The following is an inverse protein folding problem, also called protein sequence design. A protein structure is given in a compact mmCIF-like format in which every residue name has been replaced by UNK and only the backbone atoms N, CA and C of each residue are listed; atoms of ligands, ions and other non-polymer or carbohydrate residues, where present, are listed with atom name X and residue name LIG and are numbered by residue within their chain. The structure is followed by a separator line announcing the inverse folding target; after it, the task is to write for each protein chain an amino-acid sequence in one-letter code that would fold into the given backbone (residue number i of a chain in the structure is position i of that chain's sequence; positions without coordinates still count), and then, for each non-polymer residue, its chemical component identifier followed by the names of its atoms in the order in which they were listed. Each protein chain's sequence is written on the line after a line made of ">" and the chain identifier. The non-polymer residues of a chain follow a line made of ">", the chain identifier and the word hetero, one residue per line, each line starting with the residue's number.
data_IF_684551368091
#
_entry.id   IF_684551368091
#
_cell.length_a   1.000
_cell.length_b   1.000
_cell.length_c   1.000
_cell.angle_alpha   90.00
_cell.angle_beta   90.00
_cell.angle_gamma   90.00
#
_symmetry.space_group_name_H-M   'P 1'
#
loop_
_entity.id
_entity.type
_entity.pdbx_description
1 polymer ?
#
# COMPACT_ATOMS: atom_id res chain seq x y z
N UNK A 1 -25.61 26.32 -4.96
CA UNK A 1 -24.14 26.26 -6.06
C UNK A 1 -22.84 26.44 -4.63
N UNK A 2 -22.27 25.38 -4.31
CA UNK A 2 -20.95 26.14 -3.53
C UNK A 2 -19.62 25.63 -4.40
N UNK A 3 -19.27 26.76 -4.64
CA UNK A 3 -17.48 27.10 -5.23
C UNK A 3 -16.88 25.77 -4.86
N UNK A 4 -16.37 25.02 -5.50
CA UNK A 4 -15.65 23.84 -5.35
C UNK A 4 -13.83 25.24 -5.21
N UNK A 5 -13.48 25.04 -4.19
CA UNK A 5 -12.06 25.32 -4.38
C UNK A 5 -10.84 24.23 -4.56
N UNK A 6 -10.93 24.22 -5.96
CA UNK A 6 -9.64 23.70 -6.33
C UNK A 6 -8.68 24.13 -6.20
N UNK A 7 -8.28 24.30 -5.00
CA UNK A 7 -6.67 24.79 -4.86
C UNK A 7 -5.76 23.81 -5.15
N UNK A 8 -5.29 23.17 -6.45
CA UNK A 8 -4.30 22.66 -6.63
C UNK A 8 -3.13 23.43 -6.40
N UNK A 9 -2.50 23.79 -4.97
CA UNK A 9 -1.42 24.00 -4.68
C UNK A 9 -0.02 23.06 -5.03
N UNK A 10 0.29 23.35 -6.34
CA UNK A 10 1.63 22.86 -6.97
C UNK A 10 2.38 22.98 -5.64
N UNK A 11 2.60 21.76 -5.00
CA UNK A 11 3.87 20.91 -4.36
C UNK A 11 4.94 21.56 -5.07
N UNK A 12 5.84 22.64 -4.57
CA UNK A 12 7.28 22.91 -4.89
C UNK A 12 7.81 22.12 -4.82
N UNK A 13 8.46 21.17 -6.20
CA UNK A 13 9.24 20.28 -5.89
C UNK A 13 10.82 20.90 -6.50
N UNK A 14 11.83 19.64 -6.06
CA UNK A 14 13.11 19.94 -6.68
C UNK A 14 13.74 18.79 -7.26
N UNK A 15 15.15 19.02 -7.64
CA UNK A 15 15.69 17.34 -7.69
C UNK A 15 17.14 17.14 -6.93
N UNK A 16 16.90 15.77 -6.56
CA UNK A 16 17.01 15.35 -5.40
C UNK A 16 19.03 15.34 -5.56
N UNK A 17 19.55 16.09 -6.85
CA UNK A 17 21.28 16.44 -6.45
C UNK A 17 21.01 18.08 -6.15
N UNK A 18 19.69 18.73 -5.76
CA UNK A 18 19.92 20.26 -4.80
C UNK A 18 20.06 19.46 -3.46
N UNK A 19 19.88 18.28 -3.07
CA UNK A 19 20.55 18.09 -1.78
C UNK A 19 21.70 18.14 -1.43
N UNK A 20 22.04 18.52 -0.14
CA UNK A 20 23.89 18.41 0.67
C UNK A 20 24.19 17.13 -0.07
N UNK A 21 26.10 16.99 -0.70
CA UNK A 21 26.71 16.21 -1.28
C UNK A 21 26.68 14.78 -0.22
N UNK A 22 26.64 15.39 1.18
CA UNK A 22 27.15 13.79 1.68
C UNK A 22 25.23 13.41 1.98
N UNK A 23 24.35 14.27 2.11
CA UNK A 23 22.78 13.53 2.27
C UNK A 23 22.56 12.81 1.05
N UNK A 24 22.95 13.19 -0.15
CA UNK A 24 22.98 13.17 -1.49
C UNK A 24 23.29 11.57 -1.57
N UNK A 25 24.90 11.31 -0.91
CA UNK A 25 25.65 10.24 -1.43
C UNK A 25 24.78 8.49 -0.65
N UNK A 26 24.22 8.99 1.00
CA UNK A 26 23.96 8.29 1.53
C UNK A 26 22.30 7.84 0.56
N UNK A 27 21.47 8.57 0.41
CA UNK A 27 20.52 8.30 -0.17
C UNK A 27 20.43 7.85 -1.64
N UNK A 28 21.92 7.94 -2.36
CA UNK A 28 21.90 7.46 -3.48
C UNK A 28 22.23 5.79 -3.36
N UNK A 29 23.44 5.74 -1.98
CA UNK A 29 24.18 4.52 -1.88
C UNK A 29 22.58 3.40 -1.19
N UNK A 30 21.53 4.07 -0.61
CA UNK A 30 20.40 2.79 0.28
C UNK A 30 19.83 2.62 -1.28
N UNK A 31 19.08 3.83 -1.79
CA UNK A 31 18.38 3.54 -3.05
C UNK A 31 18.97 2.34 -4.11
N UNK A 32 19.97 2.32 -4.45
CA UNK A 32 20.72 1.57 -5.60
C UNK A 32 20.70 0.29 -4.53
N UNK A 33 21.06 0.09 -3.39
CA UNK A 33 20.62 -0.98 -2.50
C UNK A 33 19.55 -1.82 -2.49
N UNK A 34 18.54 -0.98 -2.40
CA UNK A 34 16.98 -1.27 -2.70
C UNK A 34 16.53 -1.98 -4.20
N UNK A 35 16.95 -1.07 -5.06
CA UNK A 35 16.97 -1.40 -6.21
C UNK A 35 17.72 -2.88 -7.04
N UNK A 36 19.19 -2.95 -6.48
CA UNK A 36 19.78 -4.28 -6.66
C UNK A 36 19.00 -5.75 -6.00
N UNK A 37 18.33 -5.37 -5.29
CA UNK A 37 17.71 -7.01 -4.68
C UNK A 37 16.81 -7.56 -6.00
N UNK A 38 16.90 -8.60 -5.53
CA UNK A 38 16.05 -9.65 -6.25
C UNK A 38 14.19 -9.32 -6.25
N UNK A 39 14.19 -8.79 -4.91
CA UNK A 39 12.65 -8.73 -4.10
C UNK A 39 12.45 -7.79 -4.99
N UNK A 40 12.84 -6.51 -5.26
CA UNK A 40 12.59 -5.01 -5.76
C UNK A 40 13.05 -5.15 -7.30
N UNK A 41 13.76 -6.30 -7.80
CA UNK A 41 13.40 -6.33 -9.16
C UNK A 41 12.22 -7.20 -9.44
N UNK A 42 11.54 -8.41 -8.96
CA UNK A 42 10.57 -9.17 -8.85
C UNK A 42 9.06 -8.46 -8.66
N UNK A 43 8.81 -7.39 -7.72
CA UNK A 43 8.36 -6.67 -7.48
C UNK A 43 7.83 -5.40 -8.53
N UNK A 44 8.85 -4.77 -9.66
CA UNK A 44 8.93 -3.91 -10.63
C UNK A 44 8.28 -4.77 -11.35
N UNK A 45 8.67 -5.90 -11.86
CA UNK A 45 8.30 -6.67 -13.07
C UNK A 45 6.88 -6.91 -13.11
N UNK A 46 6.77 -7.57 -11.82
CA UNK A 46 4.72 -7.53 -11.51
C UNK A 46 4.09 -6.46 -11.83
N UNK A 47 4.54 -4.91 -11.74
CA UNK A 47 4.56 -3.82 -12.17
C UNK A 47 3.82 -3.53 -13.47
N UNK A 48 5.06 -4.24 -14.36
CA UNK A 48 5.32 -3.76 -15.49
C UNK A 48 3.89 -5.14 -16.32
N UNK A 49 4.20 -6.46 -15.57
CA UNK A 49 2.87 -7.55 -15.90
C UNK A 49 1.75 -6.65 -15.76
N UNK A 50 1.57 -5.88 -14.24
CA UNK A 50 0.14 -5.60 -14.33
C UNK A 50 -0.46 -6.46 -13.54
N UNK A 51 -0.41 -7.82 -13.18
CA UNK A 51 -0.47 -8.61 -12.40
C UNK A 51 0.44 -9.25 -11.24
N UNK A 52 -0.29 -9.40 -9.76
CA UNK A 52 1.17 -10.28 -9.06
C UNK A 52 1.19 -11.59 -9.53
N UNK A 53 2.37 -12.30 -8.94
CA UNK A 53 2.24 -13.64 -9.09
C UNK A 53 1.66 -14.14 -8.11
N UNK A 54 1.53 -15.74 -8.03
CA UNK A 54 0.59 -16.64 -7.21
C UNK A 54 0.73 -16.53 -5.95
N UNK A 55 1.91 -16.63 -5.88
CA UNK A 55 2.29 -16.88 -4.38
C UNK A 55 2.40 -15.35 -3.37
N UNK A 56 2.33 -14.16 -3.99
CA UNK A 56 2.48 -12.93 -3.96
C UNK A 56 0.54 -12.48 -3.45
N UNK A 57 0.11 -13.54 -4.19
CA UNK A 57 -1.67 -12.86 -4.56
C UNK A 57 -2.10 -13.59 -2.98
N UNK A 58 -1.25 -14.68 -2.90
CA UNK A 58 -2.11 -15.76 -1.69
C UNK A 58 -1.52 -15.30 -0.61
N UNK A 59 -0.56 -14.89 -0.43
CA UNK A 59 -0.06 -13.99 0.71
C UNK A 59 -0.47 -13.04 1.65
N UNK A 60 -1.15 -11.97 0.31
CA UNK A 60 -1.49 -10.81 0.89
C UNK A 60 -3.14 -11.33 0.59
N UNK A 61 -4.16 -11.83 -0.11
CA UNK A 61 -4.98 -12.01 -0.24
C UNK A 61 -5.38 -12.93 0.68
N UNK A 62 -5.37 -13.70 0.49
CA UNK A 62 -5.25 -15.31 1.49
C UNK A 62 -6.69 -16.23 0.69
N UNK A 63 -6.70 -15.67 -0.83
CA UNK A 63 -7.57 -16.59 -2.03
C UNK A 63 -6.58 -16.95 -2.67
N UNK A 64 -7.71 -17.75 -3.36
CA UNK A 64 -7.24 -18.61 -4.51
C UNK A 64 -7.81 -17.95 -5.96
N UNK A 65 -6.79 -17.55 -7.00
CA UNK A 65 -6.95 -17.11 -7.98
C UNK A 65 -6.71 -18.05 -9.43
N UNK A 66 -7.67 -18.80 -10.22
CA UNK A 66 -7.07 -19.54 -10.94
C UNK A 66 -6.38 -18.85 -12.15
N UNK A 67 -6.77 -17.40 -12.97
CA UNK A 67 -5.71 -17.35 -13.50
C UNK A 67 -4.39 -17.03 -13.28
N UNK A 68 -4.24 -17.14 -11.99
CA UNK A 68 -2.76 -16.80 -11.32
C UNK A 68 -2.13 -18.18 -11.30
N UNK A 69 -2.73 -19.34 -11.22
CA UNK A 69 -2.04 -20.44 -10.57
C UNK A 69 -0.54 -20.76 -10.99
N UNK A 70 -0.78 -20.35 -12.81
CA UNK A 70 0.70 -20.27 -13.66
C UNK A 70 1.69 -19.35 -13.29
N UNK A 71 1.11 -18.44 -12.77
CA UNK A 71 1.59 -17.23 -13.15
C UNK A 71 2.73 -17.10 -11.44
N UNK A 72 3.67 -18.07 -11.74
CA UNK A 72 4.83 -18.49 -10.52
C UNK A 72 5.87 -17.24 -10.22
N UNK A 73 6.49 -16.83 -11.83
CA UNK A 73 7.17 -15.67 -11.60
C UNK A 73 7.07 -14.56 -12.78
N UNK A 74 7.49 -13.43 -12.48
CA UNK A 74 7.51 -12.76 -13.34
C UNK A 74 7.42 -13.06 -15.04
N UNK A 75 7.14 -12.22 -16.29
CA UNK A 75 7.52 -12.47 -17.52
C UNK A 75 8.85 -11.71 -17.62
N UNK A 76 9.59 -13.20 -18.48
CA UNK A 76 10.88 -12.53 -18.91
C UNK A 76 10.90 -11.07 -19.41
N UNK A 77 9.42 -10.84 -20.02
CA UNK A 77 9.68 -9.14 -20.65
C UNK A 77 9.47 -8.01 -19.87
N UNK A 78 8.68 -8.46 -18.92
CA UNK A 78 8.71 -8.00 -17.54
C UNK A 78 9.89 -7.23 -16.90
N UNK A 79 10.74 -8.65 -16.69
CA UNK A 79 12.48 -8.69 -16.29
C UNK A 79 13.38 -7.39 -16.88
N UNK A 80 13.21 -7.73 -18.01
CA UNK A 80 13.95 -6.84 -19.25
C UNK A 80 13.69 -5.60 -19.26
N UNK A 81 12.30 -5.55 -19.32
CA UNK A 81 11.68 -3.87 -19.24
C UNK A 81 12.17 -2.98 -18.04
N UNK A 82 12.32 -4.08 -16.31
CA UNK A 82 12.92 -3.31 -15.38
C UNK A 82 14.66 -3.52 -15.41
N UNK A 83 15.20 -4.48 -16.35
CA UNK A 83 16.38 -4.07 -16.05
C UNK A 83 16.82 -2.61 -16.82
N UNK A 84 16.03 -2.55 -18.21
CA UNK A 84 16.62 -1.71 -19.28
C UNK A 84 16.16 -0.34 -18.35
N UNK A 85 14.61 -0.38 -17.60
CA UNK A 85 14.89 1.10 -16.92
C UNK A 85 15.76 1.01 -15.87
N UNK A 86 16.38 -0.21 -15.05
CA UNK A 86 17.77 0.74 -14.03
C UNK A 86 18.80 0.85 -14.74
N UNK A 87 19.03 0.44 -16.07
CA UNK A 87 20.41 0.97 -16.58
C UNK A 87 20.37 2.45 -17.06
N UNK A 88 18.88 2.95 -17.29
CA UNK A 88 19.13 4.34 -17.89
C UNK A 88 17.95 5.35 -16.69
N UNK A 89 18.13 4.76 -15.80
CA UNK A 89 17.60 5.51 -14.26
C UNK A 89 18.60 6.85 -14.05
N UNK A 90 18.29 7.69 -13.80
CA UNK A 90 19.48 8.81 -13.48
C UNK A 90 18.64 9.24 -11.82
N UNK A 91 19.53 8.98 -10.76
CA UNK A 91 18.95 9.56 -9.67
C UNK A 91 18.89 11.27 -9.13
N UNK A 92 19.81 11.24 -9.92
CA UNK A 92 19.85 13.47 -9.64
C UNK A 92 19.05 13.69 -10.50
N UNK A 93 18.35 13.58 -11.13
CA UNK A 93 17.28 14.41 -12.30
C UNK A 93 15.95 14.08 -11.35
N UNK A 94 15.79 12.93 -10.39
CA UNK A 94 14.35 12.52 -10.14
C UNK A 94 13.86 13.71 -9.46
N UNK A 95 12.58 14.32 -8.87
CA UNK A 95 11.99 15.31 -8.33
C UNK A 95 11.60 14.51 -7.34
N UNK A 96 11.49 15.56 -6.07
CA UNK A 96 10.57 15.20 -4.85
C UNK A 96 10.53 16.60 -4.05
N UNK A 97 9.37 16.47 -3.50
CA UNK A 97 8.36 17.57 -2.84
C UNK A 97 10.02 18.24 -1.91
N UNK A 98 9.95 19.80 -1.90
CA UNK A 98 10.56 20.94 -1.69
C UNK A 98 10.68 20.81 0.23
N UNK A 99 9.70 20.75 0.49
CA UNK A 99 9.82 20.68 2.22
C UNK A 99 10.22 19.02 2.17
N UNK A 100 10.07 17.86 1.71
CA UNK A 100 10.70 17.27 1.95
C UNK A 100 11.91 16.66 2.05
N UNK A 101 12.60 17.25 0.80
CA UNK A 101 14.26 17.78 0.34
C UNK A 101 14.55 18.18 1.89
N UNK A 102 14.07 19.33 1.99
CA UNK A 102 14.74 20.71 3.11
C UNK A 102 14.48 19.72 4.56
N UNK A 103 13.58 19.03 4.68
CA UNK A 103 13.42 18.49 6.34
C UNK A 103 14.29 17.49 6.17
N UNK A 104 14.68 16.66 5.04
CA UNK A 104 16.02 15.20 5.18
C UNK A 104 17.44 16.47 5.00
N UNK A 105 17.41 17.51 4.64
CA UNK A 105 18.79 17.83 4.86
C UNK A 105 18.87 18.66 6.17
N UNK A 106 17.84 19.12 6.64
CA UNK A 106 18.18 19.97 8.28
C UNK A 106 18.66 18.60 9.20
N UNK A 107 18.18 17.55 8.82
CA UNK A 107 18.48 16.29 9.83
C UNK A 107 19.96 16.10 9.84
N UNK A 108 20.08 15.83 11.22
CA UNK A 108 21.88 15.38 11.24
C UNK A 108 22.10 14.07 10.40
N UNK A 109 23.50 14.20 10.28
CA UNK A 109 23.28 12.64 9.40
C UNK A 109 23.59 11.49 10.50
N UNK A 110 23.05 10.23 10.76
CA UNK A 110 22.89 9.85 11.21
C UNK A 110 21.71 10.06 12.63
N UNK A 111 21.45 10.92 12.80
CA UNK A 111 20.35 10.70 13.79
C UNK A 111 19.00 10.57 13.38
N UNK A 112 17.77 9.92 14.61
CA UNK A 112 16.72 8.97 13.97
C UNK A 112 15.81 10.10 13.27
N UNK A 113 15.89 11.38 13.24
CA UNK A 113 15.35 11.63 12.22
C UNK A 113 15.93 12.20 10.25
N UNK A 114 17.14 11.64 10.96
CA UNK A 114 17.55 11.75 9.33
C UNK A 114 17.26 10.01 8.66
N UNK A 115 17.35 8.81 9.61
CA UNK A 115 17.15 8.10 8.95
C UNK A 115 15.77 7.74 8.45
N UNK A 116 14.69 8.53 9.62
CA UNK A 116 13.36 8.25 8.83
C UNK A 116 12.78 9.12 7.74
N UNK A 117 13.59 10.51 7.48
CA UNK A 117 13.25 11.17 6.51
C UNK A 117 14.19 10.35 5.27
N UNK A 118 15.07 9.62 4.85
CA UNK A 118 15.86 8.82 4.42
C UNK A 118 14.89 7.67 3.58
N UNK A 119 13.86 6.52 4.48
CA UNK A 119 13.20 6.11 4.46
C UNK A 119 11.57 6.46 3.59
N UNK A 120 12.00 7.88 3.96
CA UNK A 120 10.48 8.56 3.68
C UNK A 120 10.47 8.84 2.14
N UNK A 121 11.55 9.94 1.61
CA UNK A 121 12.46 9.70 0.23
C UNK A 121 12.35 8.25 -0.65
N UNK A 122 13.18 7.39 0.00
CA UNK A 122 12.74 5.79 -0.61
C UNK A 122 11.47 5.37 -0.62
N UNK A 123 10.92 5.31 0.12
CA UNK A 123 9.27 5.06 0.31
C UNK A 123 8.95 5.74 -1.31
N UNK A 124 9.00 7.12 -1.39
CA UNK A 124 8.27 7.84 -2.17
C UNK A 124 8.75 7.80 -3.72
N UNK A 125 10.38 7.37 -3.86
CA UNK A 125 11.53 7.19 -4.67
C UNK A 125 10.32 5.87 -5.67
N UNK A 126 10.13 4.52 -4.79
CA UNK A 126 10.17 3.52 -5.02
C UNK A 126 8.20 3.87 -5.43
N UNK A 127 7.57 4.02 -5.18
CA UNK A 127 6.23 4.34 -5.38
C UNK A 127 6.36 5.38 -6.78
N UNK A 128 7.28 6.21 -6.62
CA UNK A 128 7.13 7.00 -8.17
C UNK A 128 7.59 6.16 -9.77
N UNK A 129 8.96 5.05 -9.02
CA UNK A 129 9.00 4.43 -10.17
C UNK A 129 7.56 3.14 -10.66
N UNK A 130 7.47 2.61 -9.65
CA UNK A 130 5.97 1.90 -9.83
C UNK A 130 5.04 2.71 -10.88
N UNK A 131 4.50 4.00 -10.20
CA UNK A 131 3.65 4.95 -11.26
C UNK A 131 4.20 4.83 -12.42
N UNK A 132 5.21 5.45 -12.41
CA UNK A 132 6.35 5.43 -13.83
C UNK A 132 6.10 4.67 -14.72
N UNK A 133 6.59 3.08 -14.30
CA UNK A 133 6.07 1.59 -14.74
C UNK A 133 4.72 1.38 -15.30
N UNK A 134 3.99 1.79 -14.25
CA UNK A 134 2.97 0.99 -14.65
C UNK A 134 2.24 1.72 -15.93
N UNK A 135 1.82 3.72 -15.68
CA UNK A 135 1.75 4.20 -16.78
C UNK A 135 2.84 4.16 -17.98
N UNK A 136 3.73 3.81 -18.05
CA UNK A 136 4.38 3.57 -19.41
C UNK A 136 3.95 2.38 -20.40
N UNK A 137 3.56 1.05 -19.41
CA UNK A 137 3.00 -0.21 -20.12
C UNK A 137 1.54 -0.22 -20.47
N UNK A 138 1.08 1.32 -20.10
CA UNK A 138 -0.55 1.96 -20.25
C UNK A 138 -1.39 0.44 -19.48
N UNK A 139 -0.54 -0.04 -17.94
CA UNK A 139 -1.49 -0.31 -17.29
C UNK A 139 -0.87 -2.33 -16.71
N UNK A 140 0.54 -2.19 -17.50
CA UNK A 140 0.68 -3.38 -17.42
C UNK A 140 0.53 -4.26 -18.95
N UNK A 141 1.34 -5.26 -19.39
CA UNK A 141 1.03 -6.74 -20.29
C UNK A 141 -0.38 -7.48 -20.29
N UNK A 142 -0.68 -7.15 -19.09
CA UNK A 142 -2.28 -8.62 -18.97
C UNK A 142 -3.13 -7.44 -18.07
N UNK A 143 -4.52 -7.33 -18.22
CA UNK A 143 -5.01 -6.34 -18.15
C UNK A 143 -5.79 -6.99 -17.08
N UNK A 144 -6.27 -6.05 -15.91
CA UNK A 144 -7.23 -6.93 -14.72
C UNK A 144 -8.22 -7.88 -15.22
N UNK A 145 -8.79 -8.86 -14.90
CA UNK A 145 -10.13 -9.88 -15.25
C UNK A 145 -10.82 -9.98 -13.98
N UNK A 146 -12.05 -10.10 -14.35
CA UNK A 146 -13.01 -10.30 -13.06
C UNK A 146 -12.35 -11.29 -12.28
N UNK A 147 -12.74 -11.18 -10.70
CA UNK A 147 -12.16 -12.19 -10.06
C UNK A 147 -12.89 -13.51 -10.49
N UNK A 148 -12.67 -14.92 -9.89
CA UNK A 148 -13.32 -15.58 -9.88
C UNK A 148 -14.36 -15.71 -9.23
N UNK A 149 -15.55 -16.31 -10.11
CA UNK A 149 -16.85 -16.93 -9.99
C UNK A 149 -17.13 -17.21 -8.29
N UNK A 150 -18.03 -16.57 -7.46
CA UNK A 150 -17.96 -17.78 -5.95
C UNK A 150 -19.19 -18.45 -6.50
N UNK A 151 -18.76 -19.70 -5.94
CA UNK A 151 -19.87 -20.75 -6.37
C UNK A 151 -20.45 -21.19 -4.55
N UNK A 152 -21.39 -21.16 -4.31
CA UNK A 152 -21.77 -21.27 -2.87
C UNK A 152 -22.52 -23.25 -3.48
N UNK A 153 -22.05 -23.77 -2.72
CA UNK A 153 -21.93 -25.20 -2.30
C UNK A 153 -23.80 -25.20 -1.62
N UNK A 154 -24.25 -25.52 -2.94
CA UNK A 154 -25.85 -25.79 -3.06
C UNK A 154 -26.28 -26.28 -1.90
N UNK A 155 -25.59 -27.45 -1.22
CA UNK A 155 -25.84 -27.89 0.16
C UNK A 155 -26.26 -27.10 1.14
N UNK A 156 -24.95 -25.37 1.37
CA UNK A 156 -25.49 -25.16 2.61
C UNK A 156 -26.25 -23.60 2.13
N UNK A 157 -27.08 -23.31 0.66
CA UNK A 157 -27.84 -22.39 0.65
C UNK A 157 -28.32 -22.56 -0.29
N UNK A 158 -30.01 -23.38 -0.13
CA UNK A 158 -30.42 -23.94 -0.98
C UNK A 158 -31.26 -22.48 -1.40
N UNK A 159 -31.42 -22.58 -2.88
CA UNK A 159 -32.37 -21.93 -3.52
C UNK A 159 -32.48 -20.18 -3.13
N UNK A 160 -31.00 -19.88 -3.18
CA UNK A 160 -30.32 -18.48 -3.10
C UNK A 160 -30.20 -18.37 -4.57
N UNK A 161 -30.52 -17.09 -5.44
CA UNK A 161 -29.99 -16.97 -6.39
C UNK A 161 -28.19 -16.93 -6.64
N UNK A 162 -27.86 -17.13 -7.77
CA UNK A 162 -26.81 -16.89 -8.10
C UNK A 162 -25.95 -15.39 -8.01
N UNK A 163 -24.90 -15.34 -7.37
CA UNK A 163 -24.12 -13.86 -6.85
C UNK A 163 -24.26 -12.80 -8.02
N UNK A 164 -24.53 -11.81 -8.27
CA UNK A 164 -23.95 -11.22 -9.32
C UNK A 164 -22.26 -10.90 -9.73
N UNK A 165 -22.11 -10.84 -11.31
CA UNK A 165 -21.04 -10.97 -11.81
C UNK A 165 -19.91 -9.86 -10.97
N UNK A 166 -18.72 -10.52 -10.97
CA UNK A 166 -17.98 -9.62 -10.20
C UNK A 166 -17.85 -8.69 -11.23
N UNK A 167 -16.96 -7.41 -11.38
CA UNK A 167 -16.80 -6.70 -12.04
C UNK A 167 -14.73 -6.85 -12.24
N UNK A 168 -14.19 -6.39 -13.43
CA UNK A 168 -13.04 -6.01 -13.01
C UNK A 168 -11.93 -5.16 -12.41
N UNK A 169 -11.20 -5.39 -11.04
CA UNK A 169 -10.93 -4.96 -10.58
C UNK A 169 -9.82 -3.66 -11.16
N UNK A 170 -9.82 -1.95 -10.52
CA UNK A 170 -9.11 -0.87 -11.81
C UNK A 170 -7.54 -1.46 -11.80
N UNK A 171 -7.19 -2.56 -11.12
CA UNK A 171 -5.51 -3.20 -11.21
C UNK A 171 -5.43 -4.20 -10.21
N UNK A 172 -4.79 -4.94 -10.31
CA UNK A 172 -4.72 -6.70 -9.60
C UNK A 172 -3.38 -6.15 -8.44
N UNK A 173 -2.94 -4.98 -8.95
CA UNK A 173 -1.86 -4.69 -8.10
C UNK A 173 -2.28 -3.61 -7.15
N UNK A 174 -3.01 -4.07 -5.46
CA UNK A 174 -3.46 -3.03 -5.12
C UNK A 174 -3.44 -3.12 -3.77
N UNK A 175 -3.46 -2.89 -2.72
CA UNK A 175 -3.47 -2.28 -1.20
C UNK A 175 -5.04 -2.37 -0.91
N UNK A 176 -5.78 -3.20 -0.05
CA UNK A 176 -7.08 -2.74 0.14
C UNK A 176 -7.68 -1.82 1.09
N UNK A 177 -6.38 -1.13 1.94
CA UNK A 177 -6.50 -0.17 2.43
C UNK A 177 -6.42 1.28 1.40
N UNK A 178 -5.84 1.00 0.45
CA UNK A 178 -5.61 2.15 -0.68
C UNK A 178 -6.18 2.37 -1.93
N UNK A 179 -7.48 1.34 -1.75
CA UNK A 179 -8.46 0.97 -3.17
C UNK A 179 -9.13 2.42 -3.55
N UNK A 180 -9.28 3.72 -2.96
CA UNK A 180 -9.96 5.19 -3.60
C UNK A 180 -9.43 5.73 -3.83
N UNK A 181 -8.77 5.20 -5.69
CA UNK A 181 -8.02 5.42 -6.75
C UNK A 181 -8.24 7.47 -7.11
N UNK A 182 -9.73 7.25 -7.03
CA UNK A 182 -9.90 8.81 -7.90
C UNK A 182 -9.56 10.34 -7.11
N UNK A 183 -9.10 9.87 -5.46
CA UNK A 183 -8.58 11.20 -4.75
C UNK A 183 -7.27 10.94 -5.08
N UNK A 184 -6.22 10.29 -5.94
CA UNK A 184 -4.93 10.22 -5.89
C UNK A 184 -4.61 11.13 -7.40
N UNK A 185 -3.25 11.66 -7.55
CA UNK A 185 -2.93 12.51 -8.61
C UNK A 185 -2.97 11.77 -9.75
N UNK A 186 -2.25 10.76 -9.72
CA UNK A 186 -1.98 9.51 -10.67
C UNK A 186 -3.01 8.38 -10.94
N UNK A 187 -4.40 8.58 -10.00
CA UNK A 187 -5.41 7.56 -10.06
C UNK A 187 -4.92 6.31 -9.54
N UNK A 188 -5.34 4.99 -10.48
CA UNK A 188 -4.88 3.81 -10.21
C UNK A 188 -3.41 3.59 -9.95
N UNK A 189 -2.85 4.29 -10.72
CA UNK A 189 -0.94 3.89 -10.34
C UNK A 189 -0.84 4.49 -9.39
N UNK A 190 -1.56 5.13 -8.73
CA UNK A 190 -1.07 5.71 -7.38
C UNK A 190 -0.95 4.19 -6.21
N UNK A 191 -2.35 3.86 -6.36
CA UNK A 191 -2.98 2.34 -5.94
C UNK A 191 -1.89 1.01 -6.54
N UNK A 192 -1.01 1.06 -7.51
CA UNK A 192 0.19 0.79 -7.71
C UNK A 192 0.92 1.05 -6.90
N UNK A 193 1.46 1.80 -6.98
CA UNK A 193 2.71 2.08 -5.99
C UNK A 193 2.52 1.80 -4.71
N UNK A 194 1.46 1.98 -3.71
CA UNK A 194 1.35 1.78 -2.62
C UNK A 194 1.25 0.26 -2.56
N UNK A 195 0.85 -0.51 -2.95
CA UNK A 195 1.69 -2.04 -3.02
C UNK A 195 2.78 -2.20 -3.40
N UNK A 196 3.56 -1.56 -3.90
CA UNK A 196 4.96 -1.48 -4.46
C UNK A 196 5.78 -1.27 -3.02
N UNK A 197 5.20 0.27 -2.31
CA UNK A 197 5.77 0.22 -1.38
C UNK A 197 5.48 -1.11 0.00
N UNK A 198 4.26 -1.44 0.02
CA UNK A 198 3.84 -2.25 0.83
C UNK A 198 4.77 -3.73 0.80
N UNK A 199 5.16 -3.64 -0.55
CA UNK A 199 6.32 -5.31 -0.83
C UNK A 199 7.74 -5.22 -0.34
N UNK A 200 8.02 -3.58 -1.03
CA UNK A 200 9.45 -3.66 -0.67
C UNK A 200 9.68 -3.09 0.71
N UNK A 201 8.43 -2.74 1.76
CA UNK A 201 9.07 -2.30 3.20
C UNK A 201 8.49 -3.29 3.98
N UNK A 202 7.67 -4.26 3.77
CA UNK A 202 6.63 -4.74 4.30
C UNK A 202 5.64 -3.76 5.10
N UNK A 203 5.33 -3.08 4.51
CA UNK A 203 3.95 -2.20 5.12
C UNK A 203 4.09 -1.14 4.68
N UNK A 204 3.12 -0.43 3.94
CA UNK A 204 3.12 1.10 3.79
C UNK A 204 3.88 1.76 4.38
N UNK A 205 4.84 2.38 4.40
CA UNK A 205 5.99 3.58 5.01
C UNK A 205 5.16 5.02 5.03
N UNK A 206 4.75 5.50 5.96
CA UNK A 206 4.66 6.94 6.56
C UNK A 206 5.69 7.41 7.53
N UNK A 207 6.12 8.49 7.58
CA UNK A 207 6.58 8.98 8.64
C UNK A 207 4.80 10.22 9.20
N UNK A 208 4.45 9.66 10.24
CA UNK A 208 3.50 10.81 11.04
C UNK A 208 4.40 12.31 11.11
N UNK A 209 3.94 13.26 10.41
CA UNK A 209 3.96 14.54 10.46
C UNK A 209 3.43 15.15 11.60
N UNK A 210 2.18 14.51 12.46
CA UNK A 210 1.40 15.26 13.54
C UNK A 210 0.39 16.50 12.69
N UNK A 211 -0.17 16.86 13.22
CA UNK A 211 -0.86 18.41 12.61
C UNK A 211 0.36 19.66 12.00
N UNK A 212 1.54 19.54 12.59
CA UNK A 212 2.78 20.67 12.27
C UNK A 212 3.29 20.09 10.97
N UNK A 213 3.28 19.05 10.83
CA UNK A 213 4.80 18.74 9.47
C UNK A 213 5.82 17.63 10.48
N UNK A 214 6.25 17.61 11.77
CA UNK A 214 7.48 17.47 12.57
C UNK A 214 7.04 16.24 13.70
N UNK A 215 5.89 16.11 14.43
CA UNK A 215 5.83 15.02 14.91
C UNK A 215 5.92 13.82 14.84
N UNK A 216 6.82 13.05 15.57
CA UNK A 216 6.90 11.58 15.17
C UNK A 216 6.09 10.89 16.47
N UNK A 217 4.97 9.87 15.91
CA UNK A 217 4.25 9.34 17.02
C UNK A 217 5.51 7.99 18.07
N UNK A 218 5.06 7.92 18.82
CA UNK A 218 5.42 6.80 20.05
C UNK A 218 5.70 5.76 19.00
N UNK A 219 6.94 4.90 19.50
CA UNK A 219 7.71 3.81 19.12
C UNK A 219 6.50 2.35 19.69
N UNK A 220 6.24 2.02 18.09
CA UNK A 220 6.39 0.35 18.76
C UNK A 220 7.20 -0.71 19.63
N UNK A 221 6.26 -1.13 20.51
CA UNK A 221 7.91 -2.01 21.33
C UNK A 221 8.81 -2.76 20.82
N UNK A 222 9.94 -2.79 20.67
CA UNK A 222 10.97 -3.67 20.19
C UNK A 222 12.19 -3.07 18.81
N UNK A 223 11.55 -1.38 18.39
CA UNK A 223 12.19 -0.51 17.27
C UNK A 223 11.76 -1.20 16.33
N UNK A 224 11.46 -0.09 14.89
CA UNK A 224 11.21 0.04 13.77
C UNK A 224 12.40 -0.75 13.08
N UNK A 225 11.74 -2.23 12.82
CA UNK A 225 12.50 -3.32 12.21
C UNK A 225 11.72 -3.62 10.92
N UNK A 226 12.11 -2.56 9.91
CA UNK A 226 11.98 -2.97 8.89
C UNK A 226 12.38 -4.29 8.05
N UNK A 227 12.20 -5.49 8.32
CA UNK A 227 12.53 -6.46 7.42
C UNK A 227 11.64 -7.42 6.43
N UNK A 228 12.00 -7.05 4.89
CA UNK A 228 11.62 -7.75 3.80
C UNK A 228 11.90 -9.25 4.12
N UNK A 229 12.09 -9.68 5.26
CA UNK A 229 11.96 -11.49 5.02
C UNK A 229 10.80 -11.67 4.78
N UNK A 230 11.03 -13.37 4.14
CA UNK A 230 9.79 -13.97 3.85
C UNK A 230 9.05 -14.52 5.04
N UNK A 231 9.20 -14.36 6.30
CA UNK A 231 8.83 -14.64 7.55
C UNK A 231 8.46 -13.54 8.63
N UNK A 232 9.25 -12.20 8.21
CA UNK A 232 9.11 -11.08 9.04
C UNK A 232 7.37 -10.66 8.73
N UNK A 233 7.46 -10.09 10.05
CA UNK A 233 5.45 -10.34 10.46
C UNK A 233 5.47 -8.98 10.34
N UNK A 234 4.34 -8.58 8.90
CA UNK A 234 4.13 -7.50 8.82
C UNK A 234 3.36 -7.18 9.02
N UNK A 235 3.34 -5.68 9.66
CA UNK A 235 2.40 -4.53 10.55
C UNK A 235 1.16 -4.65 9.65
N UNK A 236 -0.14 -4.96 11.06
CA UNK A 236 -1.01 -5.33 10.01
C UNK A 236 -1.90 -3.69 9.67
N UNK A 237 -2.45 -3.64 8.96
CA UNK A 237 -3.34 -2.53 8.67
C UNK A 237 -3.71 -1.18 9.68
N UNK A 238 -4.55 -2.06 10.58
CA UNK A 238 -4.68 -1.94 11.85
C UNK A 238 -4.31 -1.45 12.35
N UNK A 239 -2.81 -1.56 13.13
CA UNK A 239 -2.16 -1.49 13.92
C UNK A 239 -0.90 -0.73 13.82
N UNK A 240 -1.00 -0.52 11.93
CA UNK A 240 -0.13 0.72 11.37
C UNK A 240 -0.97 1.67 11.56
N UNK A 241 -2.43 1.68 10.97
CA UNK A 241 -3.11 2.80 11.48
C UNK A 241 -2.90 3.62 12.91
N UNK A 242 -2.86 2.28 13.82
CA UNK A 242 -3.50 2.94 15.28
C UNK A 242 -1.95 3.70 15.30
N UNK A 243 -0.69 3.60 14.56
CA UNK A 243 0.51 3.69 15.21
C UNK A 243 1.15 4.82 14.18
N UNK A 244 0.22 5.51 13.06
CA UNK A 244 0.43 6.84 12.71
C UNK A 244 1.64 5.91 11.20
N UNK A 245 1.40 5.36 10.62
CA UNK A 245 2.25 4.72 9.64
C UNK A 245 1.67 4.74 8.22
N UNK A 246 0.74 5.70 8.20
CA UNK A 246 0.39 6.05 6.70
C UNK A 246 0.66 7.09 6.18
N UNK A 247 0.94 7.00 4.93
CA UNK A 247 1.35 8.14 3.46
C UNK A 247 0.19 9.84 3.20
N UNK A 248 0.58 10.95 4.28
CA UNK A 248 -0.14 12.03 4.68
C UNK A 248 -1.83 11.10 4.86
N UNK A 249 -2.15 12.23 6.16
CA UNK A 249 -3.20 12.07 6.72
C UNK A 249 -4.65 12.78 5.25
N UNK A 250 -3.66 13.63 4.85
CA UNK A 250 -4.05 14.13 3.47
C UNK A 250 -4.57 13.52 2.24
N UNK A 251 -3.82 12.32 1.89
CA UNK A 251 -3.53 11.66 0.69
C UNK A 251 -4.77 10.62 1.15
N UNK A 252 -5.03 10.34 1.78
CA UNK A 252 -6.44 9.16 2.12
C UNK A 252 -7.53 9.94 2.61
N UNK A 253 -8.21 10.44 2.25
CA UNK A 253 -9.77 10.32 2.38
C UNK A 253 -10.22 8.94 2.69
N UNK A 254 -10.25 8.99 4.28
CA UNK A 254 -10.48 7.47 5.44
C UNK A 254 -12.39 8.18 4.66
N UNK A 255 -12.99 7.27 4.17
CA UNK A 255 -14.95 7.44 3.99
C UNK A 255 -15.21 7.11 5.17
N UNK A 256 -15.93 8.25 5.72
CA UNK A 256 -16.75 8.60 7.44
C UNK A 256 -16.90 6.79 7.61
N UNK A 257 -16.62 6.19 8.32
CA UNK A 257 -16.42 4.76 8.33
C UNK A 257 -18.10 5.08 8.68
N UNK A 258 -19.02 4.75 7.88
CA UNK A 258 -20.33 3.77 8.54
C UNK A 258 -19.75 3.15 9.56
N UNK A 259 -20.96 3.93 10.40
CA UNK A 259 -20.46 3.42 12.30
C UNK A 259 -20.73 1.97 11.95
N UNK A 260 -19.73 1.07 11.83
CA UNK A 260 -20.03 -0.38 11.73
C UNK A 260 -21.17 -0.46 12.87
N UNK A 261 -22.60 -0.76 12.51
CA UNK A 261 -23.55 -0.62 13.25
C UNK A 261 -23.13 -1.98 14.77
N UNK A 262 -22.38 -1.65 15.23
CA UNK A 262 -21.98 -2.77 15.99
C UNK A 262 -23.62 -3.08 16.80
N UNK A 263 -24.80 -3.11 16.51
CA UNK A 263 -25.89 -4.09 17.03
C UNK A 263 -25.21 -5.20 18.26
N UNK A 264 -24.72 -4.31 19.52
CA UNK A 264 -24.40 -5.66 20.19
C UNK A 264 -25.51 -6.42 19.99
N UNK A 265 -25.37 -8.11 20.96
CA UNK A 265 -26.24 -9.04 20.86
C UNK A 265 -27.44 -7.89 21.82
N UNK A 266 -27.06 -7.36 22.90
CA UNK A 266 -27.41 -6.73 23.66
C UNK A 266 -28.23 -5.70 22.95
N UNK A 267 -28.33 -5.09 21.88
CA UNK A 267 -29.23 -3.95 21.65
C UNK A 267 -30.15 -4.32 21.02
N UNK A 268 -30.54 -6.09 20.95
CA UNK A 268 -31.39 -6.73 19.64
C UNK A 268 -32.47 -6.62 20.69
N UNK A 269 -33.94 -5.93 20.10
CA UNK A 269 -35.19 -6.33 20.76
C UNK A 269 -35.25 -8.08 21.50
N UNK A 270 -35.43 -8.48 22.26
CA UNK A 270 -36.10 -9.47 22.79
C UNK A 270 -34.33 -10.32 23.26
N UNK A 271 -33.24 -9.73 23.59
CA UNK A 271 -32.13 -10.29 23.82
C UNK A 271 -31.79 -10.77 25.38
N UNK A 272 -32.34 -10.09 25.91
CA UNK A 272 -32.53 -10.34 27.92
C UNK A 272 -33.26 -11.36 28.00
N UNK A 273 -34.67 -11.72 26.97
CA UNK A 273 -35.50 -12.55 26.80
C UNK A 273 -35.23 -13.75 26.38
N UNK A 274 -34.07 -13.88 25.16
CA UNK A 274 -33.25 -15.16 24.94
C UNK A 274 -32.61 -15.49 25.84
N UNK A 275 -31.91 -14.60 26.71
CA UNK A 275 -30.97 -15.14 27.47
C UNK A 275 -31.62 -15.75 28.75
N UNK A 276 -32.76 -15.24 29.43
CA UNK A 276 -33.22 -15.80 30.40
C UNK A 276 -33.89 -17.77 30.08
N UNK A 277 -34.28 -17.25 28.68
CA UNK A 277 -35.02 -18.68 27.93
C UNK A 277 -33.63 -19.55 28.09
N UNK A 278 -32.35 -19.15 27.57
CA UNK A 278 -31.15 -19.86 27.46
C UNK A 278 -30.74 -20.23 29.09
N UNK A 279 -30.72 -19.78 30.21
CA UNK A 279 -30.74 -19.83 31.42
C UNK A 279 -31.81 -21.00 31.97
N UNK A 280 -32.67 -21.01 31.72
CA UNK A 280 -34.09 -21.69 31.93
C UNK A 280 -33.90 -23.21 31.06
N UNK A 281 -33.05 -23.10 30.30
CA UNK A 281 -33.22 -24.39 29.29
C UNK A 281 -31.33 -24.76 29.60
N UNK A 282 -30.66 -24.57 30.34
CA UNK A 282 -29.41 -25.13 30.28
C UNK A 282 -29.12 -24.96 32.42
N UNK A 283 -30.26 -25.13 32.89
CA UNK A 283 -30.40 -24.86 34.50
C UNK A 283 -29.11 -24.57 35.25
N UNK A 284 -28.84 -23.69 34.56
CA UNK A 284 -27.97 -22.57 35.74
C UNK A 284 -28.55 -21.21 36.19
N UNK A 285 -29.10 -21.84 37.37
CA UNK A 285 -29.79 -20.29 38.14
C UNK A 285 -28.66 -20.60 39.56
#
# INVERSE_FOLDING_TARGET
>A
MAERLTSTHSLATVGLDNVSPQHFEVLQQAFWTILFTDLATETFAQVVDGRPTRDVYRDYFNEFRKSFENNIHPSNAALEAVESYRRNLNLGNTQISAKLAQAFQNAKPGSREFHLRLIEILAVLCHGIAVHLYQAYDGGFYRPEPPDPITWHEELVPNMPPPPPRKALPAELYHSSYGSWGQYPNGVADIVGYWVEYRLFGGVILFDRGETGFEGGPQPPGGIRFKAEEYARRVDDNYAMDINIYRDRYERIIPKRRARCIIRGEDLPGHAQAMEDWARRTGNS
#
